data_IF_375406266756
#
_entry.id   IF_375406266756
#
_cell.length_a   1.000
_cell.length_b   1.000
_cell.length_c   1.000
_cell.angle_alpha   90.00
_cell.angle_beta   90.00
_cell.angle_gamma   90.00
#
_symmetry.space_group_name_H-M   'P 1'
#
loop_
_entity.id
_entity.type
_entity.pdbx_description
1 polymer ?
#
# COMPACT_ATOMS: atom_id res chain seq x y z
N UNK A 1 12.97 11.97 53.86
CA UNK A 1 12.71 10.08 53.08
C UNK A 1 11.47 10.77 52.13
N UNK A 2 12.13 11.75 51.21
CA UNK A 2 11.16 12.65 50.33
C UNK A 2 12.02 12.90 48.85
N UNK A 3 13.37 13.30 48.56
CA UNK A 3 14.17 13.42 47.78
C UNK A 3 13.99 12.60 46.67
N UNK A 4 13.69 10.86 47.32
CA UNK A 4 13.65 9.76 46.59
C UNK A 4 12.14 9.57 46.09
N UNK A 5 10.86 9.85 46.50
CA UNK A 5 10.00 9.94 46.05
C UNK A 5 9.90 11.03 45.03
N UNK A 6 10.10 12.50 44.80
CA UNK A 6 9.99 13.53 44.46
C UNK A 6 10.40 12.87 42.53
N UNK A 7 12.12 12.26 42.69
CA UNK A 7 12.43 11.66 41.66
C UNK A 7 11.62 10.41 41.09
N UNK A 8 11.15 9.25 41.89
CA UNK A 8 10.53 8.74 41.45
C UNK A 8 9.07 9.25 40.51
N UNK A 9 8.35 10.37 41.20
CA UNK A 9 7.53 10.95 40.53
C UNK A 9 7.59 11.14 39.76
N UNK A 10 8.96 12.34 39.44
CA UNK A 10 9.53 13.18 37.80
C UNK A 10 9.57 11.91 36.83
N UNK A 11 10.36 10.67 37.23
CA UNK A 11 10.90 9.48 36.10
C UNK A 11 9.13 9.08 35.69
N UNK A 12 8.14 8.78 36.55
CA UNK A 12 6.85 8.47 36.28
C UNK A 12 5.93 8.83 35.48
N UNK A 13 6.27 10.72 35.36
CA UNK A 13 5.92 11.49 34.62
C UNK A 13 6.51 11.45 33.62
N UNK A 14 7.74 10.99 33.11
CA UNK A 14 8.05 11.34 31.87
C UNK A 14 8.01 9.89 31.29
N UNK A 15 7.90 9.12 31.84
CA UNK A 15 7.32 7.49 31.24
C UNK A 15 5.89 7.62 30.61
N UNK A 16 4.82 8.04 31.69
CA UNK A 16 3.63 8.39 31.18
C UNK A 16 3.40 9.28 30.02
N UNK A 17 4.36 10.32 29.58
CA UNK A 17 4.40 11.42 28.28
C UNK A 17 4.90 10.57 26.96
N UNK A 18 5.89 9.49 27.43
CA UNK A 18 6.50 8.47 26.37
C UNK A 18 5.61 7.82 25.88
N UNK A 19 4.83 6.92 26.74
CA UNK A 19 3.47 6.46 26.31
C UNK A 19 2.80 7.35 25.91
N UNK A 20 2.43 8.60 26.32
CA UNK A 20 1.48 9.16 25.13
C UNK A 20 1.68 9.43 23.87
N UNK A 21 3.07 9.83 23.54
CA UNK A 21 3.81 9.93 22.42
C UNK A 21 3.98 8.71 21.97
N UNK A 22 4.42 7.45 22.42
CA UNK A 22 4.38 6.36 21.41
C UNK A 22 2.42 5.92 21.08
N UNK A 23 1.58 6.13 21.66
CA UNK A 23 0.62 5.38 21.52
C UNK A 23 0.19 6.68 20.07
N UNK A 24 0.11 7.81 20.14
CA UNK A 24 -0.04 8.33 19.10
C UNK A 24 0.61 7.93 17.37
N UNK A 25 2.08 7.98 18.13
CA UNK A 25 2.74 7.35 16.98
C UNK A 25 2.54 5.65 16.42
N UNK A 26 2.38 5.16 17.13
CA UNK A 26 1.24 3.52 16.70
C UNK A 26 0.11 3.95 15.80
N UNK A 27 -0.69 4.73 15.92
CA UNK A 27 -1.84 5.10 15.80
C UNK A 27 -1.68 5.66 14.24
N UNK A 28 -0.80 6.77 14.05
CA UNK A 28 -0.51 7.31 13.25
C UNK A 28 -0.03 5.85 11.90
N UNK A 29 0.92 5.59 12.61
CA UNK A 29 1.54 4.41 11.50
C UNK A 29 0.87 3.27 11.05
N UNK A 30 -0.55 2.70 12.01
CA UNK A 30 -1.63 2.29 11.73
C UNK A 30 -2.30 2.57 11.05
N UNK A 31 -2.90 4.04 10.85
CA UNK A 31 -3.71 4.86 9.86
C UNK A 31 -3.02 4.44 8.85
N UNK A 32 -1.72 4.64 8.31
CA UNK A 32 -0.79 3.83 7.03
C UNK A 32 -1.23 3.23 7.08
N UNK A 33 -0.55 1.70 7.41
CA UNK A 33 -1.11 0.89 6.91
C UNK A 33 -2.46 0.00 6.62
N UNK A 34 -3.47 0.67 7.36
CA UNK A 34 -4.72 0.47 6.44
C UNK A 34 -5.28 1.33 5.47
N UNK A 35 -4.52 2.55 5.01
CA UNK A 35 -4.69 3.27 4.16
C UNK A 35 -3.59 2.37 2.73
N UNK A 36 -2.59 1.62 2.69
CA UNK A 36 -1.87 1.04 2.06
C UNK A 36 -2.58 -0.10 1.76
N UNK A 37 -3.37 -1.08 2.62
CA UNK A 37 -4.01 -1.96 2.21
C UNK A 37 -4.81 -1.63 1.13
N UNK A 38 -5.94 -0.61 1.70
CA UNK A 38 -6.77 -0.01 0.81
C UNK A 38 -6.40 0.18 -0.60
N UNK A 39 -5.58 0.44 -0.95
CA UNK A 39 -5.05 0.38 -1.89
C UNK A 39 -4.79 -0.40 -2.55
N UNK A 40 -3.90 -1.31 -1.69
CA UNK A 40 -3.55 -2.51 -2.46
C UNK A 40 -4.72 -3.29 -3.21
N UNK A 41 -5.64 -2.86 -2.38
CA UNK A 41 -7.19 -3.80 -2.56
C UNK A 41 -7.90 -3.49 -4.20
N UNK A 42 -7.86 -1.64 -3.93
CA UNK A 42 -8.20 -1.34 -5.11
C UNK A 42 -7.26 -1.51 -6.31
N UNK A 43 -6.34 -1.58 -6.36
CA UNK A 43 -5.67 -2.23 -7.34
C UNK A 43 -6.16 -3.64 -8.30
N UNK A 44 -6.25 -3.88 -7.11
CA UNK A 44 -6.56 -5.93 -7.49
C UNK A 44 -7.53 -6.01 -7.65
N UNK A 45 -8.58 -5.05 -7.59
CA UNK A 45 -10.05 -5.38 -8.39
C UNK A 45 -9.97 -4.13 -9.72
N UNK A 46 -8.46 -3.68 -9.87
CA UNK A 46 -8.24 -3.40 -11.16
C UNK A 46 -7.65 -4.25 -12.43
N UNK A 47 -7.01 -4.95 -11.89
CA UNK A 47 -6.58 -6.18 -12.47
C UNK A 47 -7.32 -6.95 -12.83
N UNK A 48 -8.38 -7.69 -11.81
CA UNK A 48 -9.39 -8.74 -12.13
C UNK A 48 -10.45 -7.61 -13.41
N UNK A 49 -10.89 -6.47 -13.06
CA UNK A 49 -11.41 -5.98 -13.91
C UNK A 49 -10.95 -5.65 -15.49
N UNK A 50 -9.48 -5.88 -15.47
CA UNK A 50 -8.53 -5.38 -17.00
C UNK A 50 -8.57 -6.70 -17.01
N UNK A 51 -8.57 -8.14 -16.28
CA UNK A 51 -8.24 -9.30 -17.29
C UNK A 51 -9.61 -9.88 -17.55
N UNK A 52 -10.63 -9.18 -16.91
CA UNK A 52 -12.28 -9.43 -17.54
C UNK A 52 -12.78 -8.82 -18.57
N UNK A 53 -11.98 -7.43 -19.11
CA UNK A 53 -11.40 -7.03 -20.47
C UNK A 53 -10.83 -7.49 -21.48
N UNK A 54 -9.45 -8.26 -20.76
CA UNK A 54 -8.72 -9.15 -22.20
C UNK A 54 -9.43 -10.06 -22.69
N UNK A 55 -10.39 -10.61 -21.30
CA UNK A 55 -10.66 -11.89 -22.16
C UNK A 55 -12.04 -11.43 -22.78
N UNK A 56 -12.99 -10.68 -22.53
CA UNK A 56 -13.66 -10.37 -23.63
C UNK A 56 -13.08 -9.63 -25.43
N UNK A 57 -12.04 -8.87 -25.43
CA UNK A 57 -11.56 -8.93 -26.12
C UNK A 57 -10.96 -10.06 -27.15
N UNK A 58 -10.34 -10.90 -26.57
CA UNK A 58 -9.74 -12.03 -27.20
C UNK A 58 -11.12 -12.85 -27.75
N UNK A 59 -12.18 -13.00 -27.01
CA UNK A 59 -13.29 -13.67 -27.27
C UNK A 59 -13.28 -12.88 -28.96
N UNK A 60 -13.93 -11.57 -28.89
CA UNK A 60 -13.99 -11.15 -30.21
C UNK A 60 -13.22 -11.30 -31.33
N UNK A 61 -11.66 -11.00 -31.04
CA UNK A 61 -11.18 -11.59 -31.61
C UNK A 61 -10.93 -13.01 -32.46
N UNK A 62 -11.27 -13.70 -31.84
CA UNK A 62 -11.75 -15.51 -31.66
C UNK A 62 -13.32 -15.58 -32.85
N UNK A 63 -14.07 -14.96 -32.70
CA UNK A 63 -15.35 -14.75 -33.42
C UNK A 63 -15.07 -13.65 -34.74
N UNK A 64 -14.26 -12.85 -35.45
CA UNK A 64 -14.07 -12.51 -36.10
C UNK A 64 -14.07 -10.75 -35.62
N UNK A 65 -13.62 -10.20 -36.17
CA UNK A 65 -13.44 -8.40 -36.28
C UNK A 65 -14.09 -7.87 -37.13
N UNK A 66 -14.48 -8.74 -37.84
CA UNK A 66 -15.42 -7.87 -39.03
C UNK A 66 -16.48 -6.87 -38.40
N UNK A 67 -16.96 -6.85 -37.90
CA UNK A 67 -17.76 -5.67 -36.86
C UNK A 67 -16.99 -4.72 -35.98
N UNK A 68 -15.29 -5.19 -35.48
CA UNK A 68 -14.92 -4.79 -34.38
C UNK A 68 -14.71 -3.07 -34.80
N UNK A 69 -15.44 -1.82 -33.97
CA UNK A 69 -14.66 -0.55 -33.84
C UNK A 69 -13.23 -0.31 -34.10
N UNK A 70 -12.82 0.13 -35.06
CA UNK A 70 -11.42 0.50 -35.51
C UNK A 70 -10.67 0.75 -33.84
N UNK A 71 -9.23 0.00 -33.51
CA UNK A 71 -8.50 0.79 -32.19
C UNK A 71 -7.71 1.65 -32.46
N UNK A 72 -8.42 2.65 -31.86
CA UNK A 72 -7.82 3.78 -31.93
C UNK A 72 -6.16 3.74 -31.07
N UNK A 73 -5.35 4.15 -31.96
CA UNK A 73 -3.73 3.82 -32.08
C UNK A 73 -3.44 5.39 -30.76
N UNK A 74 -4.00 6.26 -30.83
CA UNK A 74 -3.79 7.05 -29.57
C UNK A 74 -4.17 6.98 -28.58
N UNK A 75 -5.26 5.89 -28.31
CA UNK A 75 -5.87 5.76 -27.19
C UNK A 75 -5.23 4.42 -26.55
N UNK A 76 -4.70 3.18 -27.35
CA UNK A 76 -3.83 2.14 -27.13
C UNK A 76 -2.73 2.69 -27.08
N UNK A 77 -2.02 4.01 -27.07
CA UNK A 77 -0.54 4.23 -26.61
C UNK A 77 -0.62 4.76 -25.09
N UNK A 78 -1.57 5.62 -24.72
CA UNK A 78 -1.85 6.28 -23.58
C UNK A 78 -2.21 5.40 -22.52
N UNK A 79 -3.43 4.38 -23.08
CA UNK A 79 -3.35 2.93 -21.96
C UNK A 79 -1.63 2.62 -21.75
N UNK A 80 -1.32 1.95 -22.67
CA UNK A 80 0.09 1.67 -22.02
C UNK A 80 1.34 2.47 -21.19
N UNK A 81 1.10 3.64 -21.75
CA UNK A 81 1.83 4.89 -20.89
C UNK A 81 1.30 4.50 -19.73
N UNK A 82 -0.03 4.97 -19.25
CA UNK A 82 -0.64 4.53 -17.85
C UNK A 82 -0.45 3.19 -17.15
N UNK A 83 -0.30 2.28 -17.76
CA UNK A 83 -0.14 1.22 -17.17
C UNK A 83 1.64 0.68 -16.99
N UNK A 84 2.02 1.72 -17.97
CA UNK A 84 3.92 1.61 -17.71
C UNK A 84 4.12 2.78 -16.22
N UNK A 85 3.45 3.43 -16.32
CA UNK A 85 3.48 4.58 -15.08
C UNK A 85 3.21 3.67 -13.52
N UNK A 86 2.04 3.36 -13.92
CA UNK A 86 1.85 2.55 -12.57
C UNK A 86 2.38 1.08 -11.86
N UNK A 87 3.54 0.91 -13.16
CA UNK A 87 3.82 -0.37 -13.07
C UNK A 87 5.05 -0.12 -11.78
N UNK A 88 5.56 1.43 -11.86
CA UNK A 88 6.47 1.71 -11.14
C UNK A 88 6.35 2.06 -9.61
N UNK A 89 4.97 3.22 -9.40
CA UNK A 89 4.49 2.80 -7.75
C UNK A 89 4.03 1.49 -7.73
N UNK A 90 3.94 0.27 -8.44
CA UNK A 90 3.52 -0.86 -7.64
C UNK A 90 4.34 -1.55 -6.93
N UNK A 91 6.19 -1.43 -7.78
CA UNK A 91 7.30 -1.77 -7.39
C UNK A 91 7.94 -1.12 -5.91
N UNK A 92 7.80 0.23 -5.57
CA UNK A 92 7.91 0.87 -4.61
C UNK A 92 7.38 0.37 -3.51
N UNK A 93 6.13 0.82 -3.74
CA UNK A 93 4.97 0.04 -2.97
C UNK A 93 4.97 -1.42 -1.97
N UNK A 94 5.61 -2.36 -2.79
CA UNK A 94 5.91 -3.93 -2.37
C UNK A 94 7.05 -3.95 -1.86
N UNK A 95 8.10 -2.59 -2.45
CA UNK A 95 9.81 -2.89 -1.02
C UNK A 95 9.32 -2.25 0.08
N UNK A 96 8.59 -1.21 -0.03
CA UNK A 96 8.30 -0.94 1.45
C UNK A 96 7.74 -1.72 2.25
N UNK A 97 6.78 -2.28 1.78
CA UNK A 97 6.21 -3.31 2.95
C UNK A 97 7.30 -4.74 3.29
N UNK A 98 8.04 -5.06 2.67
CA UNK A 98 9.30 -5.93 2.39
C UNK A 98 10.38 -5.39 3.73
N UNK A 99 10.46 -3.57 3.68
CA UNK A 99 10.95 -3.61 4.63
C UNK A 99 10.35 -3.68 5.70
N UNK A 100 9.03 -3.40 6.11
CA UNK A 100 8.47 -3.08 7.11
C UNK A 100 8.51 -4.78 7.83
N UNK A 101 8.43 -5.86 6.97
CA UNK A 101 8.18 -7.30 7.40
C UNK A 101 9.85 -7.67 7.69
N UNK A 102 10.37 -6.69 7.10
CA UNK A 102 12.48 -7.61 7.61
C UNK A 102 12.56 -6.28 9.34
N UNK A 103 11.83 -5.25 9.33
CA UNK A 103 12.09 -4.62 10.73
C UNK A 103 11.02 -5.59 11.83
N UNK A 104 9.78 -6.20 11.59
CA UNK A 104 9.34 -7.10 12.18
C UNK A 104 9.94 -7.92 12.98
N UNK A 105 10.48 -8.73 11.73
CA UNK A 105 11.08 -10.40 11.98
C UNK A 105 12.22 -9.81 12.43
N UNK A 106 12.76 -8.72 12.58
CA UNK A 106 14.04 -8.43 12.92
C UNK A 106 13.74 -8.20 14.75
N UNK A 107 12.77 -7.66 15.46
CA UNK A 107 12.53 -7.26 16.65
C UNK A 107 12.61 -8.27 17.50
N UNK A 108 11.55 -9.81 16.67
CA UNK A 108 11.57 -10.92 17.70
C UNK A 108 12.75 -11.59 17.47
N UNK A 109 14.21 -11.33 17.17
CA UNK A 109 15.15 -11.77 17.13
C UNK A 109 16.19 -11.09 17.86
N UNK A 110 15.94 -10.12 18.61
CA UNK A 110 16.58 -8.81 20.09
C UNK A 110 16.50 -9.11 21.21
#
# INVERSE_FOLDING_TARGET
MTTTDETMHAEHLKQAQDHFRWRREHLEALATVKRAEAALMLHEARIVGHEAEIARHEEQIAHGTAHAPAVDTGEHARMAQAHGHGAEHHAGLLDAIKAVAAELDGEERA
#
